data_IF_931340331122
#
_entry.id   IF_931340331122
#
_cell.length_a   1.000
_cell.length_b   1.000
_cell.length_c   1.000
_cell.angle_alpha   90.00
_cell.angle_beta   90.00
_cell.angle_gamma   90.00
#
_symmetry.space_group_name_H-M   'P 1'
#
loop_
_entity.id
_entity.type
_entity.pdbx_description
1 polymer ?
#
# COMPACT_ATOMS: atom_id res chain seq x y z
N UNK A 1 19.26 12.09 -4.02
CA UNK A 1 18.11 11.74 -5.54
C UNK A 1 17.90 13.04 -5.63
N UNK A 2 18.48 13.41 -7.03
CA UNK A 2 17.53 14.48 -7.60
C UNK A 2 15.86 14.46 -7.61
N UNK A 3 15.32 16.18 -7.82
CA UNK A 3 13.84 15.92 -7.59
C UNK A 3 13.22 14.88 -8.68
N UNK A 4 13.50 15.53 -9.89
CA UNK A 4 12.97 14.40 -11.28
C UNK A 4 13.22 12.82 -11.00
N UNK A 5 14.50 12.50 -10.92
CA UNK A 5 14.32 10.89 -10.52
C UNK A 5 13.72 10.34 -9.54
N UNK A 6 13.69 11.29 -7.93
CA UNK A 6 12.87 10.55 -7.35
C UNK A 6 11.06 10.75 -7.59
N UNK A 7 10.79 11.51 -8.19
CA UNK A 7 9.64 11.33 -8.86
C UNK A 7 9.31 10.62 -9.45
N UNK A 8 10.42 9.86 -10.44
CA UNK A 8 10.14 8.43 -11.50
C UNK A 8 9.88 7.80 -10.54
N UNK A 9 10.78 7.58 -9.59
CA UNK A 9 11.24 6.29 -8.58
C UNK A 9 9.87 6.20 -8.12
N UNK A 10 9.26 6.72 -7.13
CA UNK A 10 8.15 6.84 -6.53
C UNK A 10 6.82 6.49 -7.16
N UNK A 11 6.74 7.42 -8.30
CA UNK A 11 5.60 6.91 -9.45
C UNK A 11 6.01 5.36 -10.04
N UNK A 12 6.61 4.71 -10.13
CA UNK A 12 7.29 3.55 -10.75
C UNK A 12 7.03 2.50 -9.90
N UNK A 13 7.71 2.77 -8.00
CA UNK A 13 7.20 1.87 -7.30
C UNK A 13 5.67 1.93 -7.00
N UNK A 14 4.94 2.97 -6.75
CA UNK A 14 3.10 2.91 -6.61
C UNK A 14 3.07 2.31 -7.61
N UNK A 15 3.13 2.41 -9.24
CA UNK A 15 2.47 1.59 -9.65
C UNK A 15 2.97 -0.01 -10.04
N UNK A 16 3.66 -0.29 -9.42
CA UNK A 16 4.27 -1.55 -9.47
C UNK A 16 3.78 -2.57 -8.00
N UNK A 17 3.86 -2.07 -6.78
CA UNK A 17 3.32 -1.97 -6.12
C UNK A 17 1.51 -2.21 -5.92
N UNK A 18 1.07 -1.22 -6.64
CA UNK A 18 -0.68 -1.36 -6.67
C UNK A 18 -1.04 -2.53 -7.61
N UNK A 19 -0.28 -2.58 -9.24
CA UNK A 19 -0.65 -3.64 -9.86
C UNK A 19 -1.18 -2.74 -11.53
N UNK A 20 -0.84 -1.20 -10.88
CA UNK A 20 -1.47 -0.65 -12.61
C UNK A 20 -0.24 -0.25 -13.48
N UNK A 21 0.69 -1.06 -12.96
CA UNK A 21 2.30 -1.15 -14.76
C UNK A 21 1.58 -2.03 -15.44
N UNK A 22 1.12 -3.39 -14.95
CA UNK A 22 1.13 -4.43 -15.63
C UNK A 22 -0.73 -4.67 -16.00
N UNK A 23 -1.68 -3.88 -15.28
CA UNK A 23 -2.83 -4.12 -15.55
C UNK A 23 -3.02 -5.33 -14.37
N UNK A 24 -2.80 -5.71 -13.20
CA UNK A 24 -3.19 -6.71 -12.35
C UNK A 24 -4.63 -7.13 -12.36
N UNK A 25 -5.64 -7.60 -12.82
CA UNK A 25 -6.57 -8.45 -12.45
C UNK A 25 -7.06 -8.36 -10.96
N UNK A 26 -8.33 -7.84 -11.16
CA UNK A 26 -8.76 -8.15 -9.74
C UNK A 26 -8.76 -9.93 -8.94
N UNK A 27 -8.95 -10.44 -7.74
CA UNK A 27 -8.42 -11.74 -7.57
C UNK A 27 -10.30 -12.72 -8.23
N UNK A 28 -10.57 -13.80 -8.20
CA UNK A 28 -12.07 -14.43 -8.73
C UNK A 28 -12.79 -14.00 -7.44
N UNK A 29 -13.93 -14.06 -7.61
CA UNK A 29 -15.20 -13.93 -6.61
C UNK A 29 -16.05 -14.83 -7.61
N UNK A 30 -16.12 -16.27 -6.78
CA UNK A 30 -16.75 -17.24 -7.39
C UNK A 30 -16.68 -17.46 -9.27
N UNK A 31 -17.06 -18.16 -9.79
CA UNK A 31 -16.71 -18.51 -11.39
C UNK A 31 -16.09 -17.32 -12.64
N UNK A 32 -16.23 -16.22 -11.76
CA UNK A 32 -16.01 -14.82 -13.03
C UNK A 32 -14.62 -14.50 -12.43
N UNK A 33 -13.95 -14.14 -13.63
CA UNK A 33 -12.80 -13.80 -13.70
C UNK A 33 -13.25 -12.10 -14.02
N UNK A 34 -12.94 -11.25 -13.41
CA UNK A 34 -13.24 -9.26 -13.98
C UNK A 34 -11.88 -8.71 -14.76
N UNK A 35 -12.16 -8.09 -15.32
CA UNK A 35 -11.23 -7.35 -15.98
C UNK A 35 -10.19 -6.30 -15.40
N UNK A 36 -9.31 -6.26 -15.64
CA UNK A 36 -8.78 -4.88 -14.94
C UNK A 36 -9.82 -3.87 -15.19
N UNK A 37 -9.84 -3.21 -14.05
CA UNK A 37 -10.76 -1.46 -13.76
C UNK A 37 -9.79 -0.44 -13.67
N UNK A 38 -9.18 0.64 -13.99
CA UNK A 38 -8.33 1.53 -13.37
C UNK A 38 -8.84 2.28 -12.76
N UNK A 39 -10.43 2.57 -12.42
CA UNK A 39 -10.73 3.32 -11.63
C UNK A 39 -11.01 2.77 -10.23
N UNK A 40 -11.37 1.41 -10.37
CA UNK A 40 -11.44 0.46 -9.45
C UNK A 40 -10.16 0.18 -8.40
N UNK A 41 -9.40 -0.15 -9.45
CA UNK A 41 -7.65 0.05 -8.83
C UNK A 41 -7.30 1.75 -7.98
N UNK A 42 -7.50 2.16 -9.16
CA UNK A 42 -7.15 3.85 -8.20
C UNK A 42 -7.83 4.19 -7.04
N UNK A 43 -9.13 3.93 -6.69
CA UNK A 43 -10.01 4.16 -5.21
C UNK A 43 -9.75 2.89 -4.33
N UNK A 44 -8.91 1.52 -4.58
CA UNK A 44 -8.98 0.33 -3.88
C UNK A 44 -10.34 -0.19 -3.84
N UNK A 45 -11.21 -0.31 -4.65
CA UNK A 45 -12.73 -0.89 -4.56
C UNK A 45 -12.45 -2.47 -5.23
N UNK A 46 -10.91 -2.65 -5.66
CA UNK A 46 -10.83 -4.04 -6.20
C UNK A 46 -9.87 -5.00 -5.84
N UNK A 47 -9.61 -5.95 -5.25
CA UNK A 47 -8.47 -7.22 -4.48
C UNK A 47 -7.57 -7.27 -5.96
N UNK A 48 -6.34 -7.14 -5.80
CA UNK A 48 -5.81 -7.00 -6.89
C UNK A 48 -5.20 -8.70 -6.97
N UNK A 49 -4.60 -9.60 -7.94
CA UNK A 49 -5.24 -11.13 -7.69
C UNK A 49 -2.88 -10.92 -7.49
N UNK A 50 -2.25 -10.64 -7.90
CA UNK A 50 -0.66 -10.78 -7.51
C UNK A 50 0.13 -9.36 -6.71
N UNK A 51 -0.38 -8.02 -6.76
CA UNK A 51 -0.21 -6.81 -6.62
C UNK A 51 -0.01 -6.93 -4.91
N UNK A 52 1.15 -6.38 -4.59
CA UNK A 52 1.26 -6.05 -2.97
C UNK A 52 0.51 -5.24 -2.10
N UNK A 53 -0.27 -4.29 -2.71
CA UNK A 53 -1.10 -3.91 -1.96
C UNK A 53 -2.88 -3.45 -2.50
N UNK A 54 -3.88 -3.65 -2.24
CA UNK A 54 -5.07 -3.18 -2.24
C UNK A 54 -5.59 -1.86 -1.86
N UNK A 55 -5.22 -1.14 -1.66
CA UNK A 55 -5.40 0.34 -1.00
C UNK A 55 -5.98 1.26 -2.21
N UNK A 56 -5.20 0.87 -3.11
CA UNK A 56 -5.20 2.01 -4.89
C UNK A 56 -4.51 3.20 -4.56
N UNK A 57 -4.41 3.96 -5.58
CA UNK A 57 -3.11 4.80 -5.89
C UNK A 57 -3.45 5.97 -4.99
N UNK A 58 -5.18 6.30 -5.20
CA UNK A 58 -5.08 7.80 -3.79
C UNK A 58 -4.64 7.03 -3.04
N UNK A 59 -4.96 6.22 -1.72
CA UNK A 59 -4.10 5.81 -0.90
C UNK A 59 -2.49 5.71 -0.62
N UNK A 60 -1.83 5.48 -1.71
CA UNK A 60 -0.76 5.09 -1.72
C UNK A 60 -0.14 6.76 -1.97
N UNK A 61 -0.98 7.46 -2.52
CA UNK A 61 -0.60 9.44 -2.87
C UNK A 61 -0.80 9.69 -1.06
N UNK A 62 -1.45 9.12 -0.50
CA UNK A 62 -1.95 10.25 0.51
C UNK A 62 -0.70 9.37 1.75
N UNK A 63 -0.22 7.95 1.45
CA UNK A 63 1.17 7.78 2.24
C UNK A 63 2.07 8.16 2.03
N UNK A 64 2.56 8.77 0.93
CA UNK A 64 3.55 9.65 0.44
C UNK A 64 3.03 11.28 0.95
N UNK A 65 2.37 11.67 0.90
CA UNK A 65 1.61 13.18 1.61
C UNK A 65 2.30 13.33 2.68
N UNK A 66 1.66 12.02 3.40
CA UNK A 66 2.19 11.97 4.84
C UNK A 66 3.73 12.14 5.21
N UNK A 67 4.07 10.84 4.32
CA UNK A 67 5.98 10.50 5.34
C UNK A 67 6.37 11.57 4.49
N UNK A 68 6.36 12.45 3.63
CA UNK A 68 6.80 13.87 3.20
C UNK A 68 6.55 14.36 4.26
N UNK A 69 5.46 14.87 4.62
CA UNK A 69 5.05 16.16 6.19
C UNK A 69 5.34 15.87 7.21
N UNK A 70 5.85 14.10 7.79
CA UNK A 70 6.55 13.98 8.49
C UNK A 70 8.04 14.38 8.46
N UNK A 71 8.99 14.19 7.05
CA UNK A 71 10.22 14.43 7.04
C UNK A 71 10.28 15.59 6.79
N UNK A 72 9.34 16.94 6.29
CA UNK A 72 9.68 18.07 6.18
C UNK A 72 9.52 19.10 7.39
N UNK A 73 8.59 18.09 8.59
CA UNK A 73 8.30 18.91 9.41
C UNK A 73 9.25 18.21 10.64
N UNK A 74 9.90 17.46 10.56
CA UNK A 74 11.12 16.90 11.32
C UNK A 74 10.92 16.13 12.39
N UNK A 75 9.59 15.67 12.03
CA UNK A 75 8.63 14.74 12.81
C UNK A 75 9.62 13.31 13.78
N UNK A 76 10.09 13.17 15.00
CA UNK A 76 10.97 11.94 14.84
C UNK A 76 9.93 10.71 14.86
N UNK A 77 10.85 9.61 15.14
CA UNK A 77 10.12 8.48 15.45
C UNK A 77 10.12 7.20 14.16
N UNK A 78 9.73 5.95 14.12
CA UNK A 78 9.94 5.34 12.85
C UNK A 78 8.16 4.84 12.73
N UNK A 79 8.22 4.66 11.28
CA UNK A 79 6.46 4.34 10.77
C UNK A 79 6.26 3.01 11.32
N UNK A 80 4.82 2.87 11.51
CA UNK A 80 4.06 1.61 12.20
C UNK A 80 3.07 1.62 10.96
N UNK A 81 2.70 -0.06 10.46
CA UNK A 81 1.31 0.06 10.55
C UNK A 81 0.75 -1.15 10.84
N UNK A 82 -0.49 -0.97 10.96
CA UNK A 82 -1.06 -2.04 11.39
C UNK A 82 -2.38 -2.26 10.66
N UNK A 83 -2.27 -4.00 10.27
CA UNK A 83 -3.13 -4.24 9.43
C UNK A 83 -2.49 -4.54 7.74
N UNK A 84 -1.49 -5.33 7.84
CA UNK A 84 -0.23 -5.63 7.16
C UNK A 84 -0.87 -6.10 5.59
N UNK A 85 -1.73 -6.91 5.22
CA UNK A 85 -1.74 -7.60 4.33
C UNK A 85 -1.04 -8.12 3.04
N UNK A 86 -0.34 -7.69 2.42
CA UNK A 86 0.69 -8.15 1.38
C UNK A 86 2.11 -6.98 1.89
N UNK A 87 1.86 -6.37 2.57
CA UNK A 87 2.79 -5.23 2.85
C UNK A 87 3.21 -3.82 1.96
N UNK A 88 2.30 -3.82 0.90
CA UNK A 88 2.19 -3.00 -0.39
C UNK A 88 2.83 -1.12 0.62
N UNK A 89 1.72 -0.99 0.95
CA UNK A 89 1.78 0.37 1.71
C UNK A 89 2.80 0.52 2.38
N UNK A 90 3.33 -0.11 3.50
CA UNK A 90 4.92 -0.36 4.20
C UNK A 90 6.04 -0.15 3.12
N UNK A 91 5.67 -1.29 2.08
CA UNK A 91 6.99 -0.94 0.98
C UNK A 91 6.95 0.32 0.52
N UNK A 92 5.93 1.11 0.32
CA UNK A 92 6.10 2.17 -0.50
C UNK A 92 6.76 3.54 0.82
N UNK A 93 6.29 3.08 1.58
CA UNK A 93 6.38 4.48 2.79
C UNK A 93 7.84 3.80 2.60
N UNK A 94 8.59 2.75 3.12
CA UNK A 94 9.75 2.69 3.17
C UNK A 94 10.80 3.35 1.97
N UNK A 95 10.07 2.90 0.78
CA UNK A 95 10.65 3.74 -0.91
C UNK A 95 10.42 5.26 -0.74
N UNK A 96 9.51 6.09 0.16
CA UNK A 96 9.87 7.42 0.26
C UNK A 96 10.66 8.19 1.10
N UNK A 97 10.71 7.04 2.86
CA UNK A 97 12.00 7.38 3.30
C UNK A 97 12.95 7.26 2.47
N UNK A 98 13.48 6.29 1.88
CA UNK A 98 14.67 6.10 0.90
C UNK A 98 14.91 7.10 0.15
N UNK A 99 14.26 7.55 -0.70
CA UNK A 99 13.90 8.83 -2.04
C UNK A 99 14.47 9.70 -1.17
N UNK A 100 14.11 10.29 -0.15
CA UNK A 100 14.25 11.22 1.03
C UNK A 100 15.38 11.26 1.97
N UNK A 101 16.39 10.27 1.51
CA UNK A 101 17.60 9.96 2.75
C UNK A 101 17.52 9.47 4.32
N UNK A 102 16.43 9.49 4.62
CA UNK A 102 15.70 8.44 5.97
C UNK A 102 16.14 7.39 6.14
N UNK A 103 17.03 7.13 6.30
CA UNK A 103 17.97 5.69 6.11
C UNK A 103 17.51 4.94 7.97
N UNK A 104 17.78 5.93 8.31
CA UNK A 104 17.84 5.63 9.99
C UNK A 104 16.35 4.94 10.63
N UNK A 105 15.24 5.38 9.66
CA UNK A 105 13.94 5.20 10.28
C UNK A 105 13.24 3.68 9.64
N UNK A 106 12.40 3.48 10.70
CA UNK A 106 12.20 1.80 10.43
C UNK A 106 11.23 1.76 9.77
N UNK A 107 10.22 0.65 9.68
CA UNK A 107 9.19 0.39 9.25
C UNK A 107 8.70 -0.90 9.57
N UNK A 108 8.27 -0.85 10.64
CA UNK A 108 7.36 -1.53 11.74
C UNK A 108 6.18 -2.14 11.29
N UNK A 109 5.72 -3.38 11.12
CA UNK A 109 4.33 -4.09 10.67
C UNK A 109 4.09 -5.01 11.76
N UNK A 110 2.62 -4.50 11.93
CA UNK A 110 2.32 -5.54 12.58
C UNK A 110 0.72 -5.67 12.95
N UNK A 111 0.79 -6.94 12.39
CA UNK A 111 -0.67 -8.07 11.61
C UNK A 111 -0.30 -9.29 12.62
N UNK A 112 -1.47 -10.08 12.74
CA UNK A 112 -1.50 -11.58 13.03
C UNK A 112 -0.39 -12.67 11.90
N UNK A 113 -0.59 -12.41 11.02
CA UNK A 113 0.13 -12.75 9.87
C UNK A 113 -0.78 -14.10 9.30
N UNK A 114 -1.78 -14.30 9.53
CA UNK A 114 -2.22 -15.41 9.50
C UNK A 114 -4.18 -14.98 8.97
N UNK A 115 -4.06 -14.16 8.92
CA UNK A 115 -5.64 -13.99 8.05
C UNK A 115 -6.53 -13.48 9.17
N UNK A 116 -8.37 -13.02 9.06
CA UNK A 116 -8.84 -12.39 9.61
C UNK A 116 -8.89 -14.10 10.47
N UNK A 117 -9.45 -13.75 11.41
CA UNK A 117 -9.85 -14.67 12.84
C UNK A 117 -11.04 -15.11 12.34
N UNK A 118 -11.65 -16.09 12.84
CA UNK A 118 -13.30 -16.83 12.40
C UNK A 118 -13.95 -15.91 13.03
N UNK A 119 -15.23 -15.64 12.38
CA UNK A 119 -16.46 -14.50 13.05
C UNK A 119 -17.11 -15.09 14.12
N UNK A 120 -16.91 -14.63 15.10
CA UNK A 120 -17.62 -15.45 16.79
C UNK A 120 -19.61 -14.50 16.02
N UNK A 121 -20.31 -15.80 15.96
CA UNK A 121 -21.61 -14.96 15.44
C UNK A 121 -22.46 -14.55 17.04
N UNK A 122 -22.28 -15.57 18.22
CA UNK A 122 -22.48 -15.33 19.35
C UNK A 122 -22.10 -13.58 20.14
N UNK A 123 -20.71 -13.32 19.96
CA UNK A 123 -20.43 -12.22 20.26
C UNK A 123 -20.65 -10.61 19.42
N UNK A 124 -20.78 -11.31 18.26
CA UNK A 124 -21.16 -10.19 17.12
C UNK A 124 -22.06 -10.92 15.72
N UNK A 125 -23.33 -10.77 16.04
CA UNK A 125 -24.64 -11.63 15.06
C UNK A 125 -24.43 -10.33 13.86
N UNK A 126 -24.84 -10.58 12.90
CA UNK A 126 -25.30 -9.93 11.66
C UNK A 126 -26.66 -9.30 11.87
#
# INVERSE_FOLDING_TARGET
>A
MNADLREQYLTTVARALDGTIYEDPPILFGDTKPDYNPQNREYGWDWPSVAFTMVGSKRLANVRSMVESVIGNSVPGDFVETGVWRGGASIFAKAVLFAYGQNDRRVVLCDSFQGLPEPNEELYPH
#
